data_IF_058734162250
#
_entry.id   IF_058734162250
#
_cell.length_a   1.000
_cell.length_b   1.000
_cell.length_c   1.000
_cell.angle_alpha   90.00
_cell.angle_beta   90.00
_cell.angle_gamma   90.00
#
_symmetry.space_group_name_H-M   'P 1'
#
loop_
_entity.id
_entity.type
_entity.pdbx_description
1 polymer ?
#
# COMPACT_ATOMS: atom_id res chain seq x y z
N UNK A 1 63.04 23.18 -29.58
CA UNK A 1 61.47 24.22 -29.41
C UNK A 1 60.43 23.82 -28.32
N UNK A 2 60.37 24.53 -26.92
CA UNK A 2 59.67 24.30 -25.82
C UNK A 2 58.34 24.64 -26.50
N UNK A 3 57.27 24.05 -25.99
CA UNK A 3 55.76 24.70 -26.33
C UNK A 3 55.36 25.13 -25.54
N UNK A 4 54.42 26.15 -26.04
CA UNK A 4 54.05 27.60 -25.12
C UNK A 4 53.15 26.81 -24.26
N UNK A 5 53.52 27.22 -22.89
CA UNK A 5 52.84 27.08 -21.76
C UNK A 5 51.40 27.88 -21.73
N UNK A 6 50.58 27.23 -21.65
CA UNK A 6 49.45 27.93 -21.01
C UNK A 6 48.70 28.10 -19.94
N UNK A 7 48.30 29.81 -19.05
CA UNK A 7 48.04 29.37 -17.69
C UNK A 7 46.68 28.52 -18.07
N UNK A 8 47.06 28.10 -16.61
CA UNK A 8 45.63 26.81 -15.99
C UNK A 8 44.09 27.58 -16.75
N UNK A 9 44.10 28.86 -16.73
CA UNK A 9 42.71 29.25 -16.56
C UNK A 9 42.40 29.33 -18.36
N UNK A 10 42.90 29.32 -19.31
CA UNK A 10 42.66 29.24 -20.69
C UNK A 10 42.64 27.76 -20.90
N UNK A 11 43.75 26.73 -20.68
CA UNK A 11 42.88 25.37 -20.50
C UNK A 11 41.81 24.91 -20.10
N UNK A 12 41.68 25.38 -18.69
CA UNK A 12 40.23 25.29 -18.08
C UNK A 12 39.03 25.67 -19.37
N UNK A 13 39.34 26.86 -19.35
CA UNK A 13 38.38 27.85 -20.73
C UNK A 13 37.93 26.94 -22.01
N UNK A 14 39.00 26.19 -22.13
CA UNK A 14 39.00 25.56 -23.35
C UNK A 14 38.28 24.08 -23.44
N UNK A 15 38.76 23.61 -22.03
CA UNK A 15 37.99 22.47 -21.99
C UNK A 15 36.65 22.12 -21.79
N UNK A 16 35.86 23.62 -21.93
CA UNK A 16 34.89 23.65 -21.44
C UNK A 16 34.13 22.97 -19.60
N UNK A 17 35.04 23.06 -18.80
CA UNK A 17 34.53 22.70 -17.47
C UNK A 17 33.46 23.66 -16.86
N UNK A 18 33.92 24.90 -17.21
CA UNK A 18 33.11 25.79 -16.67
C UNK A 18 31.92 25.26 -16.45
N UNK A 19 31.21 24.89 -17.86
CA UNK A 19 29.75 24.33 -18.02
C UNK A 19 28.96 23.49 -16.81
N UNK A 20 29.93 23.02 -15.87
CA UNK A 20 29.31 21.58 -15.70
C UNK A 20 29.39 22.01 -13.91
N UNK A 21 28.72 23.48 -13.52
CA UNK A 21 28.56 23.25 -11.80
C UNK A 21 26.99 23.22 -11.77
N UNK A 22 26.98 21.97 -12.56
CA UNK A 22 25.23 21.76 -12.24
C UNK A 22 25.20 21.30 -10.59
N UNK A 23 24.37 22.14 -9.57
CA UNK A 23 24.26 21.24 -8.55
C UNK A 23 23.22 19.68 -8.35
N UNK A 24 23.70 18.80 -7.78
CA UNK A 24 23.40 17.44 -7.78
C UNK A 24 21.94 17.60 -7.99
N UNK A 25 20.77 16.47 -8.73
CA UNK A 25 19.37 16.64 -8.87
C UNK A 25 19.14 16.39 -6.97
N UNK A 26 17.53 17.18 -6.42
CA UNK A 26 17.37 16.91 -5.09
C UNK A 26 16.91 15.54 -5.07
N UNK A 27 15.79 15.27 -6.17
CA UNK A 27 15.39 13.93 -6.40
C UNK A 27 15.74 13.27 -7.73
N UNK A 28 16.08 11.95 -7.60
CA UNK A 28 16.50 11.05 -8.78
C UNK A 28 15.24 9.75 -8.89
N UNK A 29 14.07 10.36 -9.15
CA UNK A 29 12.73 9.13 -9.33
C UNK A 29 13.42 8.41 -10.51
N UNK A 30 12.73 6.97 -10.05
CA UNK A 30 13.06 5.96 -10.69
C UNK A 30 11.98 5.59 -12.26
N UNK A 31 10.74 6.47 -12.07
CA UNK A 31 9.97 6.48 -13.34
C UNK A 31 9.50 7.81 -13.04
N UNK A 32 9.10 8.22 -14.60
CA UNK A 32 8.65 9.91 -15.11
C UNK A 32 7.56 10.12 -13.95
N UNK A 33 7.92 11.11 -14.13
CA UNK A 33 6.81 11.93 -13.14
C UNK A 33 5.50 12.42 -14.01
N UNK A 34 4.66 11.51 -14.35
CA UNK A 34 3.48 11.76 -15.47
C UNK A 34 2.66 10.85 -14.94
N UNK A 35 1.48 11.56 -14.87
CA UNK A 35 0.37 11.18 -14.21
C UNK A 35 -0.16 9.88 -15.10
N UNK A 36 -0.34 8.37 -14.64
CA UNK A 36 -0.77 7.31 -15.30
C UNK A 36 -2.44 7.36 -15.82
N UNK A 37 -3.07 6.71 -16.93
CA UNK A 37 -4.54 6.46 -16.95
C UNK A 37 -5.20 5.78 -16.23
N UNK A 38 -4.60 5.63 -15.16
CA UNK A 38 -5.18 4.85 -13.98
C UNK A 38 -4.64 4.55 -13.08
N UNK A 39 -5.70 4.24 -11.63
CA UNK A 39 -5.79 4.44 -9.97
C UNK A 39 -5.11 2.83 -9.90
N UNK A 40 -4.36 2.56 -8.88
CA UNK A 40 -4.05 1.29 -8.47
C UNK A 40 -5.90 0.52 -7.67
N UNK A 41 -5.94 -0.66 -7.91
CA UNK A 41 -7.12 -1.01 -7.21
C UNK A 41 -6.93 -0.83 -5.29
N UNK A 42 -7.67 -0.42 -4.58
CA UNK A 42 -8.13 -0.68 -3.25
C UNK A 42 -7.17 -1.95 -3.13
N UNK A 43 -6.45 -1.92 -1.97
CA UNK A 43 -5.83 -3.23 -1.33
C UNK A 43 -7.26 -3.66 -0.55
N UNK A 44 -7.57 -5.25 -0.01
CA UNK A 44 -8.36 -5.70 0.82
C UNK A 44 -7.38 -5.62 1.68
N UNK A 45 -8.45 -5.43 3.23
CA UNK A 45 -7.17 -5.59 4.76
C UNK A 45 -7.21 -7.24 4.32
N UNK A 46 -5.77 -7.42 4.95
CA UNK A 46 -5.40 -8.51 5.19
C UNK A 46 -6.43 -9.27 6.46
N UNK A 47 -6.78 -10.74 6.00
CA UNK A 47 -7.64 -11.61 7.18
C UNK A 47 -6.61 -11.26 8.64
N UNK A 48 -7.11 -10.89 9.68
CA UNK A 48 -6.50 -10.88 11.11
C UNK A 48 -7.68 -12.48 11.36
N UNK A 49 -6.98 -12.70 12.54
CA UNK A 49 -7.52 -13.84 13.67
C UNK A 49 -8.45 -13.47 14.10
N UNK A 50 -9.50 -13.57 13.78
CA UNK A 50 -10.89 -12.50 15.20
C UNK A 50 -11.06 -14.02 16.19
N UNK A 51 -11.51 -13.07 16.96
CA UNK A 51 -12.47 -14.16 18.66
C UNK A 51 -11.00 -14.75 19.28
N UNK A 52 -9.78 -14.33 19.31
CA UNK A 52 -8.65 -15.15 19.88
C UNK A 52 -8.65 -14.78 21.31
N UNK A 53 -9.51 -14.01 21.95
CA UNK A 53 -9.53 -14.02 23.34
C UNK A 53 -10.50 -14.93 24.60
N UNK A 54 -11.84 -15.41 23.20
CA UNK A 54 -12.44 -16.26 23.54
C UNK A 54 -12.14 -17.58 23.57
N UNK A 55 -11.32 -17.82 22.33
CA UNK A 55 -10.38 -18.93 21.85
C UNK A 55 -9.07 -19.17 23.15
N UNK A 56 -9.02 -18.39 23.78
CA UNK A 56 -7.69 -18.71 24.69
C UNK A 56 -8.33 -18.84 26.01
N UNK A 57 -9.47 -18.71 26.09
CA UNK A 57 -10.14 -18.47 28.08
C UNK A 57 -10.89 -20.70 27.37
N UNK A 58 -11.28 -20.79 26.35
CA UNK A 58 -11.92 -21.78 25.66
C UNK A 58 -10.67 -22.87 26.29
N UNK A 59 -9.47 -22.58 25.23
CA UNK A 59 -8.59 -23.53 25.63
C UNK A 59 -7.82 -23.67 27.24
N UNK A 60 -8.18 -22.63 27.77
CA UNK A 60 -7.72 -22.64 29.43
C UNK A 60 -8.58 -23.52 29.86
N UNK A 61 -9.76 -23.43 29.79
CA UNK A 61 -11.09 -24.70 30.52
C UNK A 61 -10.83 -25.52 30.06
N UNK A 62 -10.51 -26.16 28.68
CA UNK A 62 -10.32 -27.39 28.06
C UNK A 62 -8.73 -28.05 29.07
N UNK A 63 -7.56 -27.50 28.87
CA UNK A 63 -6.65 -27.88 29.72
C UNK A 63 -6.66 -28.21 31.31
N UNK A 64 -7.49 -27.54 31.98
CA UNK A 64 -8.31 -27.72 33.45
C UNK A 64 -9.11 -28.82 33.51
N UNK A 65 -9.99 -29.28 32.65
CA UNK A 65 -10.77 -29.83 32.80
C UNK A 65 -10.64 -31.22 32.02
N UNK A 66 -9.67 -31.61 31.57
CA UNK A 66 -9.42 -32.55 30.53
C UNK A 66 -10.19 -32.77 29.55
N UNK A 67 -10.77 -31.24 28.76
CA UNK A 67 -10.94 -31.36 26.93
C UNK A 67 -12.41 -31.87 27.67
N UNK A 68 -13.05 -31.98 28.64
CA UNK A 68 -14.39 -31.86 28.90
C UNK A 68 -15.19 -30.74 28.26
N UNK A 69 -15.67 -30.74 26.85
CA UNK A 69 -16.83 -29.91 26.84
C UNK A 69 -17.99 -29.34 27.70
N UNK A 70 -18.76 -30.58 28.32
CA UNK A 70 -19.95 -30.33 28.70
C UNK A 70 -19.49 -29.43 30.35
N UNK A 71 -17.60 -29.42 30.57
CA UNK A 71 -17.24 -28.49 32.06
C UNK A 71 -16.98 -27.41 31.25
N UNK A 72 -17.07 -27.02 30.28
CA UNK A 72 -16.68 -25.73 29.22
C UNK A 72 -17.71 -24.98 28.65
N UNK A 73 -18.52 -25.64 29.08
CA UNK A 73 -20.24 -25.44 27.97
C UNK A 73 -19.97 -24.13 27.73
N UNK A 74 -19.93 -23.18 28.67
CA UNK A 74 -20.17 -21.77 28.70
C UNK A 74 -19.17 -20.59 27.79
N UNK A 75 -17.79 -21.49 28.04
CA UNK A 75 -16.34 -20.58 27.11
C UNK A 75 -16.89 -21.22 25.88
N UNK A 76 -17.41 -22.76 25.56
CA UNK A 76 -17.36 -22.70 24.38
C UNK A 76 -18.65 -22.08 23.81
N UNK A 77 -19.54 -21.78 24.57
CA UNK A 77 -20.92 -20.50 24.02
C UNK A 77 -20.40 -19.53 23.52
N UNK A 78 -19.50 -18.69 24.46
CA UNK A 78 -18.91 -17.18 24.17
C UNK A 78 -18.37 -17.28 23.10
N UNK A 79 -17.20 -18.51 22.84
CA UNK A 79 -16.42 -18.39 21.41
C UNK A 79 -17.41 -18.43 20.25
N UNK A 80 -18.12 -19.23 20.48
CA UNK A 80 -19.29 -19.33 19.22
C UNK A 80 -19.99 -18.28 18.58
N UNK A 81 -20.84 -17.46 19.64
CA UNK A 81 -21.07 -16.25 19.84
C UNK A 81 -20.36 -15.36 19.27
N UNK A 82 -18.81 -15.31 19.54
CA UNK A 82 -18.16 -14.60 18.81
C UNK A 82 -17.47 -14.85 17.22
N UNK A 83 -17.66 -15.80 16.95
CA UNK A 83 -17.37 -16.49 16.07
C UNK A 83 -18.66 -16.70 14.72
N UNK A 84 -19.82 -16.19 14.86
CA UNK A 84 -20.92 -15.92 14.43
C UNK A 84 -21.34 -14.89 14.28
N UNK A 85 -20.64 -13.38 15.22
CA UNK A 85 -20.60 -12.02 15.09
C UNK A 85 -19.48 -11.56 13.84
N UNK A 86 -18.38 -12.12 14.10
CA UNK A 86 -17.55 -11.95 12.86
C UNK A 86 -17.66 -12.60 11.73
N UNK A 87 -18.29 -13.57 11.42
CA UNK A 87 -18.65 -14.14 10.23
C UNK A 87 -19.87 -13.01 9.65
N UNK A 88 -20.85 -12.81 10.59
CA UNK A 88 -22.04 -11.51 9.95
C UNK A 88 -21.42 -10.09 9.72
N UNK A 89 -20.63 -10.04 10.18
CA UNK A 89 -19.72 -8.52 9.87
C UNK A 89 -19.09 -8.48 9.07
N UNK A 90 -18.09 -9.72 8.62
CA UNK A 90 -17.42 -10.18 7.61
C UNK A 90 -18.25 -10.04 5.83
N UNK A 91 -19.13 -10.65 6.28
CA UNK A 91 -20.21 -10.77 5.04
C UNK A 91 -21.06 -9.43 4.44
N UNK A 92 -21.11 -8.57 5.75
CA UNK A 92 -21.63 -6.93 6.08
C UNK A 92 -20.53 -6.31 5.26
N UNK A 93 -19.26 -6.24 5.82
CA UNK A 93 -18.01 -5.40 5.31
C UNK A 93 -17.41 -5.60 3.36
N UNK A 94 -18.01 -6.80 3.03
CA UNK A 94 -18.23 -7.12 1.69
C UNK A 94 -19.12 -6.02 0.71
N UNK A 95 -20.19 -5.87 1.73
CA UNK A 95 -21.46 -5.21 0.91
C UNK A 95 -21.35 -3.62 0.93
N UNK A 96 -20.65 -3.19 2.30
CA UNK A 96 -20.05 -1.66 2.59
C UNK A 96 -19.24 -1.67 1.11
N UNK A 97 -18.28 -2.19 1.09
CA UNK A 97 -17.20 -2.13 -0.32
C UNK A 97 -17.60 -1.66 -1.08
N UNK A 98 -18.78 -2.23 -1.96
CA UNK A 98 -19.45 -2.07 -2.70
C UNK A 98 -20.82 -0.97 -2.70
N UNK A 99 -20.98 -0.52 -1.34
CA UNK A 99 -21.72 1.10 -1.05
C UNK A 99 -20.73 2.29 -0.42
N UNK A 100 -19.48 1.91 -1.15
CA UNK A 100 -18.20 3.49 -1.01
C UNK A 100 -19.02 4.61 -0.29
N UNK A 101 -18.76 4.91 0.54
CA UNK A 101 -18.79 5.77 1.61
C UNK A 101 -17.63 6.85 1.46
N UNK A 102 -18.68 7.60 0.47
CA UNK A 102 -17.58 8.95 0.14
C UNK A 102 -16.69 9.54 -0.95
N UNK A 103 -16.09 8.13 -1.17
CA UNK A 103 -15.09 8.01 -2.72
C UNK A 103 -15.70 6.84 -3.96
N UNK A 104 -15.26 7.60 -5.44
CA UNK A 104 -15.54 6.90 -5.91
C UNK A 104 -14.91 5.56 -6.08
N UNK A 105 -14.90 4.12 -6.27
CA UNK A 105 -14.48 3.02 -6.39
C UNK A 105 -13.39 3.18 -7.68
N UNK A 106 -12.59 2.53 -7.40
CA UNK A 106 -11.07 2.06 -8.16
C UNK A 106 -11.62 1.92 -9.76
N UNK A 107 -12.45 0.91 -10.18
CA UNK A 107 -13.27 1.02 -11.26
C UNK A 107 -14.16 1.97 -12.20
N UNK A 108 -14.39 2.68 -11.06
CA UNK A 108 -15.33 4.04 -11.64
C UNK A 108 -14.02 5.06 -12.17
N UNK A 109 -13.47 5.12 -11.48
CA UNK A 109 -12.38 6.36 -11.67
C UNK A 109 -11.46 6.01 -12.33
N UNK A 110 -11.01 4.29 -12.55
CA UNK A 110 -10.32 4.02 -14.21
C UNK A 110 -11.60 4.53 -15.13
N UNK A 111 -12.12 4.25 -15.27
CA UNK A 111 -13.53 4.47 -16.36
C UNK A 111 -13.48 5.82 -16.77
N UNK A 112 -13.26 6.67 -16.11
CA UNK A 112 -13.17 7.98 -16.36
C UNK A 112 -12.01 8.58 -16.78
N UNK A 113 -10.85 7.69 -16.35
CA UNK A 113 -9.40 8.02 -16.79
C UNK A 113 -9.25 7.35 -18.13
N UNK A 114 -9.94 6.53 -18.26
CA UNK A 114 -9.66 6.12 -19.93
C UNK A 114 -10.08 6.83 -20.95
N UNK A 115 -11.62 7.72 -20.47
CA UNK A 115 -12.63 8.58 -21.27
C UNK A 115 -11.90 9.72 -21.72
N UNK A 116 -10.76 10.21 -20.78
CA UNK A 116 -10.05 11.85 -20.46
C UNK A 116 -8.39 10.73 -20.09
N UNK A 117 -7.87 10.47 -21.04
CA UNK A 117 -6.33 10.34 -20.89
C UNK A 117 -5.46 11.28 -20.41
N UNK A 118 -4.24 11.54 -19.46
CA UNK A 118 -3.31 12.53 -19.71
C UNK A 118 -2.47 12.35 -20.92
N UNK A 119 -3.01 13.34 -21.79
CA UNK A 119 -2.17 13.73 -23.13
C UNK A 119 -0.69 14.16 -22.83
N UNK A 120 0.40 13.11 -22.74
CA UNK A 120 1.47 13.77 -22.80
C UNK A 120 2.55 13.53 -24.26
N UNK A 121 1.84 13.93 -25.16
CA UNK A 121 2.37 14.01 -26.35
C UNK A 121 2.45 15.26 -26.56
N UNK A 122 3.47 15.96 -26.10
CA UNK A 122 3.74 17.07 -26.91
C UNK A 122 4.33 16.98 -28.28
N UNK A 123 3.37 17.84 -28.98
CA UNK A 123 3.64 18.53 -30.26
C UNK A 123 4.55 19.45 -29.98
#
# INVERSE_FOLDING_TARGET
>A
MAAPVYPAWVIRWVSGQWRQKKRPPVLRPTRPLVLANKVANRREQAGEATCITEMSVMMACWKQNDFNDTACAEEIRIFHECVAKAEKERKNQNEDILSSRGDLTSSKVNKLLRRFPQITRYV
#
